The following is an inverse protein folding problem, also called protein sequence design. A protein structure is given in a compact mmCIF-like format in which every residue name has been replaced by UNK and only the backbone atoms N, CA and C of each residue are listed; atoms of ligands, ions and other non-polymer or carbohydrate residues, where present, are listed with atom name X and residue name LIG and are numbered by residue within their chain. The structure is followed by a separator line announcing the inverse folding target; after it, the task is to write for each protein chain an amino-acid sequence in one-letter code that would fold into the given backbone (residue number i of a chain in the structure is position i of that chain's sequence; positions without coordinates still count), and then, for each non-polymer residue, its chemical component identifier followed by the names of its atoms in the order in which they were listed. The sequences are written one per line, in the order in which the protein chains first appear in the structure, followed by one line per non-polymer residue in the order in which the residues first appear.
data_IF_528897053321
#
_entry.id   IF_528897053321
#
_cell.length_a   1.000
_cell.length_b   1.000
_cell.length_c   1.000
_cell.angle_alpha   90.00
_cell.angle_beta   90.00
_cell.angle_gamma   90.00
#
_symmetry.space_group_name_H-M   'P 1'
#
loop_
_entity.id
_entity.type
_entity.pdbx_description
1 polymer ?
#
# COMPACT_ATOMS: atom_id res chain seq x y z
N UNK A 1 -2.36 0.53 24.19
CA UNK A 1 -0.97 0.15 24.35
C UNK A 1 -0.21 -0.07 23.12
N UNK A 2 1.10 0.38 22.85
CA UNK A 2 1.51 0.53 21.84
C UNK A 2 2.44 -0.85 22.03
N UNK A 3 2.48 -2.42 21.59
CA UNK A 3 3.50 -3.33 21.12
C UNK A 3 4.40 -2.81 20.14
N UNK A 4 5.84 -2.73 20.49
CA UNK A 4 6.16 -2.12 19.43
C UNK A 4 7.24 -3.49 19.05
N UNK A 5 7.21 -4.25 19.15
CA UNK A 5 7.64 -5.86 18.61
C UNK A 5 8.44 -6.50 19.65
N UNK A 6 8.40 -7.84 19.62
CA UNK A 6 9.83 -8.31 20.50
C UNK A 6 10.91 -8.79 20.12
N UNK A 7 12.16 -8.59 20.88
CA UNK A 7 13.35 -8.84 20.34
C UNK A 7 13.85 -10.69 20.13
N UNK A 8 14.65 -10.58 19.34
CA UNK A 8 15.62 -10.24 19.00
C UNK A 8 15.51 -8.88 18.00
N UNK A 9 14.57 -9.37 16.67
CA UNK A 9 14.06 -8.68 15.79
C UNK A 9 14.00 -7.06 15.25
N UNK A 10 13.87 -6.48 16.94
CA UNK A 10 13.92 -4.91 17.41
C UNK A 10 14.85 -4.19 18.15
N UNK A 11 15.88 -3.42 17.36
CA UNK A 11 17.13 -3.20 18.42
C UNK A 11 16.71 -1.84 19.18
N UNK A 12 17.21 -2.24 20.57
CA UNK A 12 16.69 -1.08 21.66
C UNK A 12 17.07 0.57 21.12
N UNK A 13 18.32 0.76 20.06
CA UNK A 13 18.28 1.49 19.45
C UNK A 13 17.47 1.95 18.38
N UNK A 14 16.47 1.46 17.81
CA UNK A 14 15.66 1.20 17.16
C UNK A 14 14.22 1.56 17.85
N UNK A 15 13.97 1.39 18.90
CA UNK A 15 12.82 1.46 19.45
C UNK A 15 12.96 3.02 20.59
N UNK A 16 14.09 3.62 21.20
CA UNK A 16 14.16 4.69 20.91
C UNK A 16 14.26 5.83 20.37
N UNK A 17 14.35 5.59 19.06
CA UNK A 17 14.29 6.78 17.79
C UNK A 17 12.63 6.22 17.30
N UNK A 18 12.01 5.13 17.41
CA UNK A 18 10.57 5.39 17.26
C UNK A 18 10.16 6.47 18.52
N UNK A 19 10.42 5.91 19.48
CA UNK A 19 9.55 7.20 20.52
C UNK A 19 9.87 8.50 20.60
N UNK A 20 11.69 8.87 20.14
CA UNK A 20 11.65 10.24 20.17
C UNK A 20 10.73 10.81 19.12
N UNK A 21 10.78 10.43 17.52
CA UNK A 21 9.48 10.00 16.89
C UNK A 21 8.33 10.50 16.77
N UNK A 22 7.70 9.79 17.85
CA UNK A 22 6.24 10.02 18.25
C UNK A 22 6.40 10.99 18.88
N UNK A 23 6.98 11.14 19.95
CA UNK A 23 7.12 12.49 20.98
C UNK A 23 7.04 13.75 19.69
N UNK A 24 8.55 13.87 19.21
CA UNK A 24 8.05 14.90 18.14
C UNK A 24 6.58 15.69 17.39
N UNK A 25 6.11 14.37 17.31
CA UNK A 25 4.62 13.82 16.31
C UNK A 25 3.56 14.78 17.77
N UNK A 26 3.58 14.12 18.62
CA UNK A 26 2.62 14.73 20.05
C UNK A 26 3.14 16.03 20.09
N UNK A 27 4.28 16.32 20.21
CA UNK A 27 4.97 18.05 20.05
C UNK A 27 4.00 18.81 19.15
N UNK A 28 4.29 18.18 18.06
CA UNK A 28 3.33 18.98 17.37
C UNK A 28 2.31 19.29 16.68
N UNK A 29 1.14 18.53 17.69
CA UNK A 29 -0.06 18.46 17.95
C UNK A 29 -1.16 16.86 17.02
N UNK A 30 0.35 15.98 16.59
CA UNK A 30 -0.57 15.64 15.95
C UNK A 30 -0.76 14.10 16.35
N UNK A 31 -1.81 13.58 16.47
CA UNK A 31 -2.00 11.91 17.31
C UNK A 31 -1.69 11.11 16.37
N UNK A 32 -0.29 10.38 17.01
CA UNK A 32 0.31 9.17 16.19
C UNK A 32 -0.64 8.41 15.60
N UNK A 33 -1.51 8.02 16.25
CA UNK A 33 -2.66 7.24 15.87
C UNK A 33 -3.41 7.82 14.78
N UNK A 34 -3.85 9.06 14.50
CA UNK A 34 -4.25 9.64 13.26
C UNK A 34 -3.32 9.90 12.41
N UNK A 35 -1.71 9.74 12.27
CA UNK A 35 -1.09 9.38 10.98
C UNK A 35 -0.79 8.08 10.43
N UNK A 36 -1.19 7.27 11.77
CA UNK A 36 -1.37 6.03 10.98
C UNK A 36 -2.27 5.31 10.19
N UNK A 37 -3.54 6.24 11.08
CA UNK A 37 -4.88 6.14 10.04
C UNK A 37 -5.09 6.26 8.23
N UNK A 38 -4.37 8.02 8.71
CA UNK A 38 -3.99 8.30 6.94
C UNK A 38 -3.27 7.86 6.58
N UNK A 39 -1.66 7.49 6.81
CA UNK A 39 -1.15 6.68 5.74
C UNK A 39 -1.85 5.29 5.99
N UNK A 40 -2.87 4.51 6.43
CA UNK A 40 -3.28 3.97 5.65
C UNK A 40 -4.39 3.98 4.66
N UNK A 41 -5.23 5.00 4.62
CA UNK A 41 -6.30 5.30 3.98
C UNK A 41 -5.43 6.06 2.67
N UNK A 42 -4.01 7.02 2.92
CA UNK A 42 -3.48 7.23 1.49
C UNK A 42 -2.97 6.26 0.77
N UNK A 43 -2.75 4.97 1.28
CA UNK A 43 -2.38 4.00 1.19
C UNK A 43 -3.10 3.58 0.13
N UNK A 44 -4.70 3.54 0.83
CA UNK A 44 -5.61 2.79 0.19
C UNK A 44 -6.24 3.72 -0.78
N UNK A 45 -6.35 4.84 -1.00
CA UNK A 45 -6.58 5.91 -2.03
C UNK A 45 -5.30 6.21 -2.63
N UNK A 46 -4.01 5.57 -2.65
CA UNK A 46 -3.28 5.34 -4.11
C UNK A 46 -3.49 4.15 -4.19
N UNK A 47 -4.55 2.76 -4.02
CA UNK A 47 -4.41 2.06 -4.72
C UNK A 47 -5.42 2.12 -5.72
N UNK A 48 -6.37 2.94 -4.83
CA UNK A 48 -7.67 3.47 -6.26
C UNK A 48 -6.72 4.15 -7.26
N UNK A 49 -5.79 4.85 -7.11
CA UNK A 49 -5.47 5.57 -8.29
C UNK A 49 -4.01 5.05 -8.54
N UNK A 50 -3.77 3.92 -8.61
CA UNK A 50 -3.17 3.22 -9.21
C UNK A 50 -2.68 2.32 -9.85
N UNK A 51 -1.65 2.23 -11.08
CA UNK A 51 -1.95 1.51 -12.53
C UNK A 51 -2.52 0.27 -12.42
N UNK A 52 -2.26 -0.20 -11.31
CA UNK A 52 -2.79 -1.61 -11.16
C UNK A 52 -4.19 -1.56 -11.03
N UNK A 53 -4.38 -0.68 -10.00
CA UNK A 53 -6.10 -0.25 -9.31
C UNK A 53 -6.95 -0.40 -10.34
N UNK A 54 -6.59 0.38 -11.06
CA UNK A 54 -7.39 1.40 -12.78
C UNK A 54 -7.09 0.13 -13.64
N UNK A 55 -6.36 -0.40 -13.92
CA UNK A 55 -5.92 -1.85 -14.84
C UNK A 55 -6.86 -2.66 -14.46
N UNK A 56 -7.25 -3.19 -12.87
CA UNK A 56 -8.36 -4.59 -12.43
C UNK A 56 -9.41 -3.71 -13.00
N UNK A 57 -9.73 -2.38 -12.46
CA UNK A 57 -11.44 -2.13 -12.70
C UNK A 57 -11.78 -2.01 -14.33
N UNK A 58 -10.34 -1.70 -15.09
CA UNK A 58 -10.96 -1.62 -16.66
C UNK A 58 -11.01 -3.22 -17.08
N UNK A 59 -10.17 -3.81 -16.53
CA UNK A 59 -10.06 -5.67 -16.78
C UNK A 59 -11.39 -6.26 -16.35
N UNK A 60 -12.22 -5.65 -15.75
CA UNK A 60 -13.32 -6.45 -15.04
C UNK A 60 -14.52 -6.07 -16.15
N UNK A 61 -14.47 -5.02 -16.66
CA UNK A 61 -15.49 -3.83 -17.61
C UNK A 61 -15.38 -4.74 -18.81
N UNK A 62 -13.84 -5.19 -19.09
CA UNK A 62 -13.60 -5.79 -20.48
C UNK A 62 -14.02 -7.26 -20.89
N UNK A 63 -14.14 -7.76 -19.41
CA UNK A 63 -13.79 -9.16 -19.67
C UNK A 63 -14.76 -9.92 -20.34
N UNK A 64 -16.03 -9.50 -20.21
CA UNK A 64 -17.21 -10.19 -20.58
C UNK A 64 -16.92 -9.98 -22.30
N UNK A 65 -16.50 -9.19 -23.31
CA UNK A 65 -15.81 -9.13 -24.30
C UNK A 65 -14.72 -9.84 -24.97
N UNK A 66 -14.05 -10.64 -24.05
CA UNK A 66 -12.82 -11.86 -24.26
C UNK A 66 -13.56 -13.00 -23.88
N UNK A 67 -12.87 -14.14 -24.48
CA UNK A 67 -12.74 -15.41 -23.74
C UNK A 67 -12.22 -15.53 -22.56
N UNK A 68 -12.54 -16.47 -21.77
CA UNK A 68 -11.90 -17.15 -20.59
C UNK A 68 -10.53 -16.71 -20.84
N UNK A 69 -10.16 -17.75 -21.48
CA UNK A 69 -8.81 -17.98 -21.62
C UNK A 69 -8.18 -16.41 -21.68
N UNK A 70 -8.85 -15.76 -22.68
CA UNK A 70 -7.49 -14.91 -23.05
C UNK A 70 -7.49 -13.84 -21.77
N UNK A 71 -8.63 -13.54 -20.98
CA UNK A 71 -8.86 -13.00 -20.06
C UNK A 71 -8.26 -13.35 -18.90
N UNK A 72 -7.78 -14.72 -18.62
CA UNK A 72 -6.59 -15.08 -17.77
C UNK A 72 -5.88 -15.43 -18.02
N UNK A 73 -4.97 -15.36 -19.12
CA UNK A 73 -3.60 -15.28 -20.07
C UNK A 73 -3.26 -13.34 -19.83
N UNK A 74 -3.97 -12.78 -20.41
CA UNK A 74 -3.92 -11.27 -20.14
C UNK A 74 -3.74 -11.16 -18.80
N UNK A 75 -4.27 -10.92 -17.47
CA UNK A 75 -4.07 -10.88 -16.58
C UNK A 75 -3.05 -11.69 -15.63
N UNK A 76 -2.57 -13.11 -16.27
CA UNK A 76 -1.39 -13.19 -15.79
C UNK A 76 -0.32 -12.14 -16.30
N UNK A 77 -0.08 -12.33 -17.95
CA UNK A 77 0.84 -11.67 -17.71
C UNK A 77 1.21 -9.86 -17.48
N UNK A 78 0.12 -9.22 -17.11
CA UNK A 78 0.28 -8.07 -16.15
C UNK A 78 0.55 -8.21 -14.58
N UNK A 79 0.08 -9.29 -14.19
CA UNK A 79 0.89 -9.68 -12.82
C UNK A 79 1.80 -10.23 -12.90
N UNK A 80 2.91 -10.99 -13.67
CA UNK A 80 4.21 -11.13 -13.53
C UNK A 80 5.07 -10.19 -14.32
N UNK A 81 4.59 -9.54 -15.34
CA UNK A 81 5.44 -8.22 -15.93
C UNK A 81 5.13 -6.94 -15.90
N UNK A 82 4.01 -6.44 -15.40
CA UNK A 82 3.89 -5.08 -15.21
C UNK A 82 3.40 -4.64 -14.25
N UNK A 83 3.07 -5.62 -13.06
CA UNK A 83 2.34 -4.73 -12.32
C UNK A 83 3.83 -4.90 -11.89
N UNK A 84 4.55 -5.53 -11.02
CA UNK A 84 6.09 -5.64 -10.55
C UNK A 84 6.96 -4.20 -10.87
N UNK A 85 6.76 -3.77 -12.07
CA UNK A 85 7.56 -2.90 -12.84
C UNK A 85 6.37 -1.93 -12.32
N UNK A 86 5.13 -1.65 -12.63
CA UNK A 86 4.50 0.02 -12.52
C UNK A 86 3.37 -0.24 -11.84
N UNK A 87 3.09 -1.36 -11.95
CA UNK A 87 1.59 -1.24 -10.93
C UNK A 87 1.44 -0.52 -9.42
N UNK A 88 2.20 -0.06 -8.97
CA UNK A 88 2.60 0.69 -7.28
C UNK A 88 2.66 1.80 -7.45
N UNK A 89 2.15 2.53 -9.12
CA UNK A 89 2.76 4.03 -9.42
C UNK A 89 1.31 4.62 -9.48
N UNK A 90 1.42 5.33 -8.69
CA UNK A 90 0.11 6.53 -9.29
C UNK A 90 -0.16 7.21 -10.40
N UNK A 91 -1.41 7.17 -11.27
CA UNK A 91 -1.93 7.69 -12.05
C UNK A 91 -1.90 9.09 -11.64
N UNK A 92 -1.81 9.95 -12.08
CA UNK A 92 -2.36 11.12 -12.21
C UNK A 92 -3.22 11.93 -13.16
#
# INVERSE_FOLDING_TARGET
MLSLGTYPTFSLTDARQKRDDAKKLVVAGINPSDVRKQGKIDRQAIYGATFEGITREWYEKRIDRWSESYAEEMLSTFEKDVFPLIGHRPIS
#
